data_IF_859343631192
#
_entry.id   IF_859343631192
#
_cell.length_a   1.000
_cell.length_b   1.000
_cell.length_c   1.000
_cell.angle_alpha   90.00
_cell.angle_beta   90.00
_cell.angle_gamma   90.00
#
_symmetry.space_group_name_H-M   'P 1'
#
loop_
_entity.id
_entity.type
_entity.pdbx_description
1 polymer ?
#
# COMPACT_ATOMS: atom_id res chain seq x y z
N UNK A 1 6.84 -43.05 -57.22
CA UNK A 1 7.93 -42.52 -56.12
C UNK A 1 7.27 -41.48 -55.47
N UNK A 2 6.85 -42.01 -54.41
CA UNK A 2 6.27 -41.10 -53.24
C UNK A 2 6.56 -40.04 -52.65
N UNK A 3 5.98 -38.87 -52.57
CA UNK A 3 6.50 -37.49 -52.41
C UNK A 3 6.52 -37.67 -50.81
N UNK A 4 7.32 -37.96 -49.77
CA UNK A 4 7.48 -37.37 -48.32
C UNK A 4 7.49 -35.69 -48.16
N UNK A 5 6.40 -34.91 -47.66
CA UNK A 5 6.28 -34.09 -47.30
C UNK A 5 6.27 -34.24 -45.77
N UNK A 6 7.96 -33.66 -45.57
CA UNK A 6 8.13 -33.00 -44.21
C UNK A 6 7.02 -31.77 -43.94
N UNK A 7 6.57 -32.21 -42.74
CA UNK A 7 6.01 -30.96 -41.90
C UNK A 7 6.33 -30.42 -40.47
N UNK A 8 7.64 -29.35 -41.24
CA UNK A 8 7.99 -28.66 -39.80
C UNK A 8 7.29 -28.41 -38.89
N UNK A 9 6.75 -28.77 -37.41
CA UNK A 9 6.13 -27.90 -36.60
C UNK A 9 7.04 -27.31 -36.23
N UNK A 10 6.63 -25.74 -36.04
CA UNK A 10 7.35 -25.11 -35.19
C UNK A 10 6.42 -24.47 -33.89
N UNK A 11 6.56 -24.81 -33.01
CA UNK A 11 6.25 -24.95 -31.83
C UNK A 11 6.74 -23.47 -31.07
N UNK A 12 6.02 -22.03 -31.61
CA UNK A 12 6.20 -21.06 -31.35
C UNK A 12 5.65 -20.93 -29.67
N UNK A 13 6.61 -20.82 -28.94
CA UNK A 13 6.16 -20.49 -27.48
C UNK A 13 6.00 -19.35 -27.24
N UNK A 14 5.04 -19.37 -26.98
CA UNK A 14 4.33 -17.58 -26.81
C UNK A 14 4.53 -17.30 -25.66
N UNK A 15 5.89 -16.30 -25.19
CA UNK A 15 5.59 -15.99 -23.68
C UNK A 15 4.94 -14.96 -23.59
N UNK A 16 3.67 -14.83 -22.56
CA UNK A 16 3.46 -13.91 -22.66
C UNK A 16 3.53 -13.18 -21.35
N UNK A 17 4.51 -12.14 -21.85
CA UNK A 17 5.18 -10.85 -20.73
C UNK A 17 3.90 -10.37 -19.95
N UNK A 18 3.45 -10.79 -18.59
CA UNK A 18 2.81 -10.48 -17.54
C UNK A 18 2.94 -9.21 -17.75
N UNK A 19 2.46 -7.93 -17.77
CA UNK A 19 2.56 -6.65 -17.99
C UNK A 19 1.48 -6.28 -16.75
N UNK A 20 1.96 -6.42 -15.39
CA UNK A 20 0.84 -6.11 -14.06
C UNK A 20 1.45 -4.66 -14.19
N UNK A 21 0.11 -3.98 -14.39
CA UNK A 21 0.21 -2.25 -13.94
C UNK A 21 0.58 -2.11 -12.90
N UNK A 22 1.49 -1.14 -12.17
CA UNK A 22 2.30 -1.18 -10.85
C UNK A 22 1.27 -0.58 -9.87
N UNK A 23 1.10 -0.92 -8.89
CA UNK A 23 -0.04 -0.58 -7.89
C UNK A 23 0.30 1.01 -7.69
N UNK A 24 -0.94 2.10 -7.51
CA UNK A 24 -0.22 3.41 -7.82
C UNK A 24 -1.05 4.09 -6.35
N UNK A 25 -0.34 3.30 -5.34
CA UNK A 25 -0.39 3.67 -3.65
C UNK A 25 0.77 4.80 -3.58
N UNK A 26 0.31 5.36 -2.77
CA UNK A 26 1.34 6.83 -2.19
C UNK A 26 1.45 6.56 -1.11
N UNK A 27 2.09 7.65 0.10
CA UNK A 27 1.70 8.09 1.12
C UNK A 27 1.06 9.66 0.83
N UNK A 28 0.08 10.28 0.65
CA UNK A 28 -0.17 11.56 0.75
C UNK A 28 0.22 12.16 1.83
N UNK A 29 -0.41 11.99 2.91
CA UNK A 29 -0.22 13.16 3.87
C UNK A 29 0.09 12.02 5.32
N UNK A 30 1.00 12.94 6.28
CA UNK A 30 1.82 12.60 7.38
C UNK A 30 1.72 14.19 8.26
N UNK A 31 0.78 13.09 9.51
CA UNK A 31 0.74 14.24 10.79
C UNK A 31 1.63 13.20 11.78
N UNK A 32 3.01 14.06 11.89
CA UNK A 32 3.71 13.86 13.20
C UNK A 32 3.84 14.85 13.95
N UNK A 33 3.34 15.73 14.36
CA UNK A 33 2.82 16.73 15.16
C UNK A 33 1.81 17.18 14.89
N UNK A 34 0.56 16.95 15.75
CA UNK A 34 -0.78 17.40 16.12
C UNK A 34 -0.68 18.50 16.62
N UNK A 35 -1.75 19.91 16.37
CA UNK A 35 -1.81 20.31 17.02
C UNK A 35 -2.08 19.93 18.59
N UNK A 36 -1.98 20.70 19.83
CA UNK A 36 -2.42 20.16 21.34
C UNK A 36 -3.75 20.51 21.05
N UNK A 37 -4.19 21.64 21.10
CA UNK A 37 -5.57 21.64 20.68
C UNK A 37 -6.74 20.40 19.83
N UNK A 38 -6.20 19.96 18.92
CA UNK A 38 -6.47 19.29 18.08
C UNK A 38 -5.79 17.96 18.03
N UNK A 39 -5.72 17.01 19.11
CA UNK A 39 -4.50 16.33 19.02
C UNK A 39 -4.71 14.90 18.63
N UNK A 40 -4.98 14.44 17.56
CA UNK A 40 -4.83 12.86 16.91
C UNK A 40 -4.11 12.03 17.00
N UNK A 41 -3.16 12.22 17.70
CA UNK A 41 -1.78 11.51 17.87
C UNK A 41 -0.85 11.23 15.97
N UNK A 42 0.13 10.53 15.98
CA UNK A 42 0.74 10.40 14.78
C UNK A 42 -0.15 9.45 13.90
N UNK A 43 -0.66 9.92 12.49
CA UNK A 43 -0.96 9.12 11.26
C UNK A 43 -0.61 9.55 10.03
N UNK A 44 -0.87 8.58 9.26
CA UNK A 44 -0.08 8.76 7.87
C UNK A 44 -1.25 8.59 6.92
N UNK A 45 -1.48 9.07 5.86
CA UNK A 45 -2.68 8.91 4.59
C UNK A 45 -1.99 8.07 3.10
N UNK A 46 -2.45 6.83 3.20
CA UNK A 46 -2.25 6.29 2.20
C UNK A 46 -3.66 6.03 0.69
N UNK A 47 -3.06 6.96 -0.38
CA UNK A 47 -4.01 7.10 -1.23
C UNK A 47 -4.08 6.29 -2.52
N UNK A 48 -5.01 6.08 -3.23
CA UNK A 48 -4.94 5.17 -4.46
C UNK A 48 -4.95 6.19 -5.09
N UNK A 49 -3.73 7.23 -6.35
CA UNK A 49 -4.25 7.93 -7.51
C UNK A 49 -4.07 6.77 -8.61
N UNK A 50 -4.31 5.80 -8.71
CA UNK A 50 -4.49 4.79 -9.84
C UNK A 50 -6.04 5.38 -10.24
N UNK A 51 -6.17 4.07 -11.27
CA UNK A 51 -7.71 4.31 -12.23
C UNK A 51 -8.71 3.19 -11.50
N UNK A 52 -7.54 1.81 -11.08
CA UNK A 52 -8.36 0.67 -10.86
C UNK A 52 -8.39 0.43 -9.11
N UNK A 53 -9.05 -0.13 -8.53
CA UNK A 53 -8.76 -1.03 -7.47
C UNK A 53 -7.53 -1.63 -6.97
N UNK A 54 -6.98 -1.39 -6.04
CA UNK A 54 -5.89 -2.58 -5.09
C UNK A 54 -6.19 -2.98 -4.03
N UNK A 55 -5.85 -4.35 -4.23
CA UNK A 55 -6.19 -4.57 -2.73
C UNK A 55 -4.57 -4.36 -2.03
N UNK A 56 -4.80 -4.00 -0.78
CA UNK A 56 -3.67 -3.85 0.26
C UNK A 56 -3.50 -4.69 1.02
N UNK A 57 -4.11 -5.99 0.86
CA UNK A 57 -3.95 -7.25 1.83
C UNK A 57 -2.44 -7.25 2.29
N UNK A 58 -2.11 -7.55 3.58
CA UNK A 58 -0.47 -7.68 3.75
C UNK A 58 0.51 -6.87 3.39
N UNK A 59 0.16 -6.06 2.77
CA UNK A 59 0.91 -4.67 2.08
C UNK A 59 1.78 -4.63 3.74
N UNK A 60 3.06 -4.21 3.36
CA UNK A 60 3.60 -3.28 4.93
C UNK A 60 4.06 -1.85 4.56
N UNK A 61 3.59 -1.37 5.93
CA UNK A 61 4.24 -0.14 5.89
C UNK A 61 5.54 -0.21 7.35
N UNK A 62 6.91 0.17 7.03
CA UNK A 62 7.77 0.54 7.95
C UNK A 62 8.45 1.48 7.53
N UNK A 63 8.27 1.51 9.61
CA UNK A 63 9.24 2.86 10.46
C UNK A 63 10.85 2.93 9.39
N UNK A 64 11.58 3.68 10.62
CA UNK A 64 12.88 3.82 10.46
C UNK A 64 13.77 2.44 10.37
N UNK A 65 13.64 1.66 11.58
CA UNK A 65 13.79 0.39 11.89
C UNK A 65 13.33 -0.62 11.30
N UNK A 66 14.01 -1.56 11.17
CA UNK A 66 13.74 -2.91 10.61
C UNK A 66 12.40 -3.62 11.20
N UNK A 67 12.16 -3.67 12.59
CA UNK A 67 11.14 -4.16 13.61
C UNK A 67 9.95 -3.25 13.69
N UNK A 68 10.04 -2.09 12.92
CA UNK A 68 8.54 -1.02 13.17
C UNK A 68 7.50 -1.10 12.17
N UNK A 69 7.34 -2.39 11.83
CA UNK A 69 6.03 -3.16 10.89
C UNK A 69 4.69 -2.61 11.14
N UNK A 70 3.80 -2.51 10.38
CA UNK A 70 2.53 -2.33 10.46
C UNK A 70 2.28 -3.39 9.35
N UNK A 71 1.51 -4.18 9.31
CA UNK A 71 0.70 -5.38 8.08
C UNK A 71 -0.65 -4.87 7.76
N UNK A 72 -0.86 -4.34 6.50
CA UNK A 72 -2.17 -3.96 6.26
C UNK A 72 -3.12 -5.35 6.62
N UNK A 73 -4.44 -5.29 7.31
CA UNK A 73 -5.53 -6.57 7.04
C UNK A 73 -5.45 -7.06 5.68
N UNK A 74 -5.64 -8.03 5.69
CA UNK A 74 -6.44 -9.27 4.39
C UNK A 74 -7.84 -8.22 4.64
N UNK A 75 -8.60 -8.75 3.17
CA UNK A 75 -9.44 -7.88 2.34
C UNK A 75 -9.54 -6.01 2.48
N UNK A 76 -8.61 -5.15 2.63
CA UNK A 76 -8.21 -4.30 2.69
C UNK A 76 -8.33 -3.61 1.31
N UNK A 77 -9.52 -3.41 0.41
CA UNK A 77 -9.73 -2.90 -0.80
C UNK A 77 -9.74 -1.06 -1.07
N UNK A 78 -8.86 -0.67 -1.96
CA UNK A 78 -9.10 0.40 -1.99
C UNK A 78 -9.66 1.06 -3.09
N UNK A 79 -10.33 1.88 -3.35
CA UNK A 79 -10.93 2.08 -4.53
C UNK A 79 -9.91 2.98 -5.49
N UNK A 80 -10.37 3.23 -6.99
CA UNK A 80 -9.71 4.49 -7.89
C UNK A 80 -10.09 5.93 -6.82
N UNK A 81 -8.76 6.73 -6.57
CA UNK A 81 -9.06 7.79 -5.80
C UNK A 81 -9.09 7.55 -4.24
N UNK A 82 -9.61 6.71 -4.21
CA UNK A 82 -10.02 5.86 -2.34
C UNK A 82 -8.83 6.16 -1.63
N UNK A 83 -8.57 6.43 -0.63
CA UNK A 83 -8.14 6.85 0.38
C UNK A 83 -8.02 6.35 2.49
N UNK A 84 -7.28 6.02 2.72
CA UNK A 84 -7.30 5.19 4.29
C UNK A 84 -6.31 5.66 4.63
N UNK A 85 -6.59 6.08 6.11
CA UNK A 85 -5.42 6.33 7.53
C UNK A 85 -5.14 5.22 8.12
N UNK A 86 -3.62 5.21 8.54
CA UNK A 86 -3.15 4.84 9.61
C UNK A 86 -3.00 5.41 10.60
N UNK A 87 -3.44 4.99 11.36
CA UNK A 87 -3.72 5.54 12.85
C UNK A 87 -2.74 5.32 14.35
N UNK A 88 -1.87 5.83 14.79
CA UNK A 88 -1.10 5.74 15.88
C UNK A 88 -2.37 5.01 17.33
N UNK A 89 -3.34 6.10 17.09
CA UNK A 89 -3.95 5.97 18.36
C UNK A 89 -5.42 6.23 17.49
N UNK A 90 -6.18 5.19 17.94
CA UNK A 90 -7.19 5.02 17.18
C UNK A 90 -8.57 5.73 18.03
N UNK A 91 -8.45 6.05 19.32
CA UNK A 91 -9.65 6.88 19.83
C UNK A 91 -9.45 8.09 19.53
N UNK A 92 -7.69 8.92 19.83
CA UNK A 92 -7.62 9.89 19.33
C UNK A 92 -7.90 10.27 18.18
N UNK A 93 -7.67 9.49 17.22
CA UNK A 93 -8.03 10.09 15.51
C UNK A 93 -9.16 10.10 15.75
N UNK A 94 -10.26 8.97 16.13
CA UNK A 94 -11.22 8.95 15.99
C UNK A 94 -12.02 9.80 16.31
N UNK A 95 -11.95 10.42 17.93
CA UNK A 95 -12.37 11.85 17.99
C UNK A 95 -12.58 12.98 17.37
N UNK A 96 -10.88 13.31 16.73
CA UNK A 96 -11.00 14.41 15.60
C UNK A 96 -11.19 14.31 14.43
N UNK A 97 -11.66 13.10 14.12
CA UNK A 97 -11.70 13.01 12.58
C UNK A 97 -12.70 11.49 12.75
N UNK A 98 -13.91 11.92 12.78
CA UNK A 98 -14.97 10.92 12.85
C UNK A 98 -15.29 9.86 11.82
N UNK A 99 -15.27 10.78 10.56
CA UNK A 99 -15.92 10.14 9.80
C UNK A 99 -15.04 9.46 8.58
N UNK A 100 -13.72 9.80 9.16
CA UNK A 100 -12.38 9.26 8.18
C UNK A 100 -12.54 7.86 8.33
N UNK A 101 -12.07 7.13 7.20
CA UNK A 101 -11.96 5.53 7.33
C UNK A 101 -10.26 5.60 7.84
N UNK A 102 -9.88 4.32 9.01
CA UNK A 102 -8.63 4.40 9.02
C UNK A 102 -8.22 2.99 9.90
N UNK A 103 -7.25 2.54 9.94
CA UNK A 103 -6.76 1.31 10.18
C UNK A 103 -5.72 1.43 11.29
N UNK A 104 -5.41 0.40 12.48
CA UNK A 104 -4.33 0.72 13.15
C UNK A 104 -5.09 -0.16 14.53
N UNK A 105 -3.94 0.08 15.73
CA UNK A 105 -3.01 0.89 15.80
C UNK A 105 -1.62 -0.12 14.99
N UNK A 106 -0.59 1.72 14.70
CA UNK A 106 0.79 1.34 14.22
C UNK A 106 1.61 1.89 15.18
N UNK A 107 2.30 0.73 15.52
CA UNK A 107 3.42 0.93 16.91
C UNK A 107 4.44 2.03 17.02
N UNK A 108 4.93 2.48 15.73
CA UNK A 108 6.37 3.10 16.03
C UNK A 108 5.96 4.46 15.62
N UNK A 109 6.57 5.69 16.28
CA UNK A 109 6.57 7.20 16.16
C UNK A 109 6.71 7.61 15.14
N UNK A 110 6.26 8.53 14.20
CA UNK A 110 6.78 9.51 13.22
C UNK A 110 7.29 10.87 13.51
N UNK A 111 8.36 10.99 13.04
CA UNK A 111 9.20 12.58 13.72
C UNK A 111 9.75 13.60 12.60
N UNK A 112 9.35 14.77 13.18
CA UNK A 112 10.06 15.92 12.26
C UNK A 112 11.38 16.09 11.48
N UNK A 113 12.18 15.02 12.41
CA UNK A 113 13.68 14.92 12.18
C UNK A 113 14.27 14.52 11.25
N UNK A 114 13.56 14.04 10.02
CA UNK A 114 13.87 13.09 8.89
C UNK A 114 14.05 11.51 8.99
N UNK A 115 12.73 10.95 9.05
CA UNK A 115 13.09 9.76 8.93
C UNK A 115 12.07 9.19 7.63
N UNK A 116 12.68 7.94 7.63
CA UNK A 116 11.91 7.09 6.38
C UNK A 116 10.98 6.27 6.81
N UNK A 117 9.72 6.02 6.18
CA UNK A 117 8.66 5.14 5.89
C UNK A 117 8.80 4.57 4.73
N UNK A 118 8.89 3.51 4.96
CA UNK A 118 8.79 2.53 3.51
C UNK A 118 7.92 2.03 3.58
N UNK A 119 6.69 2.31 2.24
CA UNK A 119 5.42 1.34 2.10
C UNK A 119 6.21 -0.11 1.39
N UNK A 120 5.87 -1.10 1.30
CA UNK A 120 6.12 -2.47 0.34
C UNK A 120 5.06 -2.82 0.45
N UNK A 121 4.48 -3.42 -1.02
CA UNK A 121 3.59 -4.55 -1.46
C UNK A 121 3.50 -5.51 -1.13
N UNK A 122 2.54 -6.57 -1.28
CA UNK A 122 2.56 -7.66 -0.95
C UNK A 122 3.47 -8.70 -1.61
N UNK A 123 4.23 -8.23 -2.51
CA UNK A 123 5.58 -9.20 -2.59
C UNK A 123 6.70 -8.89 -2.06
N UNK A 124 6.77 -7.49 -1.34
CA UNK A 124 7.89 -7.14 -0.83
C UNK A 124 9.01 -6.32 -1.42
N UNK A 125 8.72 -5.85 -2.24
CA UNK A 125 9.35 -5.04 -3.43
C UNK A 125 9.00 -3.73 -3.00
#
# INVERSE_FOLDING_TARGET
>A
MEHIKIFLLVILSISFLKVTAQPKITISEINYKSDKSMDSEDWLELWNYGTVQEDLSNWVIQGEKFNEIFQVPMGTILPPGGRIVLARDNIKFQQINPDVPFLGPFIFRLSGKGQNVRLYDNTST
#
